data_IF_461423268909
#
_entry.id   IF_461423268909
#
_cell.length_a   1.000
_cell.length_b   1.000
_cell.length_c   1.000
_cell.angle_alpha   90.00
_cell.angle_beta   90.00
_cell.angle_gamma   90.00
#
_symmetry.space_group_name_H-M   'P 1'
#
loop_
_entity.id
_entity.type
_entity.pdbx_description
1 polymer ?
#
# COMPACT_ATOMS: atom_id res chain seq x y z
N UNK A 1 2.98 4.07 -17.80
CA UNK A 1 3.18 3.58 -16.23
C UNK A 1 3.92 2.37 -16.10
N UNK A 2 5.06 2.92 -14.96
CA UNK A 2 5.64 1.95 -14.37
C UNK A 2 5.22 0.95 -13.02
N UNK A 3 4.91 0.12 -13.39
CA UNK A 3 4.33 -1.07 -12.54
C UNK A 3 5.58 -1.72 -11.38
N UNK A 4 6.59 -1.75 -11.92
CA UNK A 4 7.61 -2.38 -11.59
C UNK A 4 7.85 -2.70 -9.50
N UNK A 5 7.02 -1.38 -8.74
CA UNK A 5 7.04 -1.83 -7.39
C UNK A 5 6.36 -2.64 -7.08
N UNK A 6 5.15 -2.98 -7.86
CA UNK A 6 4.11 -3.68 -7.54
C UNK A 6 4.57 -4.91 -7.29
N UNK A 7 5.95 -5.53 -8.47
CA UNK A 7 6.40 -7.18 -8.72
C UNK A 7 7.24 -6.69 -6.89
N UNK A 8 7.76 -5.67 -6.76
CA UNK A 8 8.78 -5.83 -5.76
C UNK A 8 7.90 -5.69 -4.38
N UNK A 9 6.89 -5.19 -4.18
CA UNK A 9 5.88 -5.52 -3.14
C UNK A 9 5.33 -6.84 -2.89
N UNK A 10 4.97 -7.41 -4.04
CA UNK A 10 4.58 -8.77 -4.16
C UNK A 10 6.17 -9.52 -3.60
N UNK A 11 6.87 -9.75 -3.91
CA UNK A 11 8.13 -10.92 -3.81
C UNK A 11 8.67 -9.95 -2.19
N UNK A 12 8.57 -9.10 -1.82
CA UNK A 12 8.46 -8.65 -0.27
C UNK A 12 7.68 -9.32 0.87
N UNK A 13 6.44 -10.14 0.17
CA UNK A 13 5.32 -10.16 0.77
C UNK A 13 4.68 -9.23 1.24
N UNK A 14 4.48 -7.37 1.17
CA UNK A 14 3.65 -6.58 1.50
C UNK A 14 2.36 -6.39 0.13
N UNK A 15 1.95 -7.20 -0.71
CA UNK A 15 1.08 -7.17 -1.66
C UNK A 15 0.09 -8.07 -1.34
N UNK A 16 -1.42 -7.94 -1.52
CA UNK A 16 -2.61 -8.99 -0.82
C UNK A 16 -2.89 -8.65 -2.25
N UNK A 17 -3.54 -10.22 -3.09
CA UNK A 17 -3.82 -10.47 -4.29
C UNK A 17 -5.41 -11.05 -4.17
N UNK A 18 -6.33 -10.42 -5.07
CA UNK A 18 -7.97 -11.43 -4.51
C UNK A 18 -8.72 -10.83 -4.01
N UNK A 19 -10.04 -11.26 -3.99
CA UNK A 19 -10.93 -10.57 -3.15
C UNK A 19 -10.98 -10.62 -1.83
N UNK A 20 -11.32 -11.94 -1.40
CA UNK A 20 -10.64 -12.49 -0.15
C UNK A 20 -9.76 -11.92 0.42
N UNK A 21 -8.02 -11.89 0.16
CA UNK A 21 -7.24 -11.69 0.45
C UNK A 21 -6.84 -10.11 1.01
N UNK A 22 -7.34 -9.42 -0.10
CA UNK A 22 -7.79 -7.92 -0.04
C UNK A 22 -8.99 -7.58 1.34
N UNK A 23 -10.17 -8.59 1.63
CA UNK A 23 -10.59 -8.10 2.26
C UNK A 23 -10.45 -8.52 3.69
N UNK A 24 -9.77 -9.57 4.17
CA UNK A 24 -8.97 -10.31 4.91
C UNK A 24 -8.02 -8.81 5.81
N UNK A 25 -6.90 -8.27 4.62
CA UNK A 25 -6.08 -7.57 5.00
C UNK A 25 -6.87 -6.00 5.30
N UNK A 26 -8.02 -5.75 4.79
CA UNK A 26 -8.65 -4.63 5.19
C UNK A 26 -9.15 -4.93 6.64
N UNK A 27 -9.71 -5.92 6.88
CA UNK A 27 -10.46 -6.46 8.17
C UNK A 27 -9.48 -6.15 9.46
N UNK A 28 -8.28 -6.77 8.94
CA UNK A 28 -7.01 -6.64 9.98
C UNK A 28 -6.40 -4.99 10.08
N UNK A 29 -6.65 -4.34 9.39
CA UNK A 29 -6.71 -2.88 9.33
C UNK A 29 -5.02 -2.98 9.07
N UNK A 30 -4.22 -4.16 8.05
CA UNK A 30 -2.50 -4.07 7.57
C UNK A 30 -3.19 -3.75 6.40
N UNK A 31 -3.70 -3.40 5.32
CA UNK A 31 -4.01 -2.83 4.21
C UNK A 31 -4.16 -0.98 4.55
N UNK A 32 -3.46 -0.88 3.70
CA UNK A 32 -2.99 0.80 3.69
C UNK A 32 -3.32 1.55 1.77
N UNK A 33 -3.30 0.58 1.54
CA UNK A 33 -4.03 1.58 0.00
C UNK A 33 -4.65 -0.03 -0.86
N UNK A 34 -5.91 0.05 -1.05
CA UNK A 34 -6.44 -0.88 -2.01
C UNK A 34 -6.79 -0.36 -3.61
N UNK A 35 -6.26 -0.95 -4.05
CA UNK A 35 -5.84 -0.83 -5.46
C UNK A 35 -7.05 -1.84 -6.47
N UNK A 36 -8.14 -0.84 -7.68
CA UNK A 36 -8.59 -2.28 -8.60
C UNK A 36 -8.47 -1.33 -9.89
N UNK A 37 -8.17 -3.19 -11.20
CA UNK A 37 -7.89 -2.66 -12.12
C UNK A 37 -8.70 -1.87 -13.00
N UNK A 38 -8.55 -1.11 -14.39
CA UNK A 38 -9.91 -0.58 -14.70
C UNK A 38 -10.63 -1.13 -15.15
N UNK A 39 -10.65 -2.08 -16.09
CA UNK A 39 -11.48 -3.27 -16.31
C UNK A 39 -12.50 -3.85 -15.24
N UNK A 40 -11.98 -3.68 -13.75
CA UNK A 40 -12.47 -4.35 -12.66
C UNK A 40 -14.17 -4.46 -12.71
N UNK A 41 -15.07 -4.94 -12.51
CA UNK A 41 -16.28 -4.75 -12.47
C UNK A 41 -16.89 -3.95 -11.35
N UNK A 42 -18.05 -2.98 -11.54
CA UNK A 42 -18.52 -2.30 -10.52
C UNK A 42 -19.07 -2.79 -8.94
N UNK A 43 -18.96 -4.14 -9.36
CA UNK A 43 -19.20 -5.06 -8.11
C UNK A 43 -18.28 -4.88 -7.07
N UNK A 44 -17.00 -5.37 -7.22
CA UNK A 44 -15.85 -5.32 -7.53
C UNK A 44 -15.12 -3.92 -7.15
N UNK A 45 -15.19 -3.32 -7.91
CA UNK A 45 -14.81 -1.86 -7.26
C UNK A 45 -15.50 -1.21 -6.04
N UNK A 46 -17.12 -1.58 -5.86
CA UNK A 46 -17.98 -1.24 -4.61
C UNK A 46 -17.36 -1.91 -3.67
N UNK A 47 -16.93 -3.02 -3.50
CA UNK A 47 -16.43 -3.68 -2.47
C UNK A 47 -15.14 -3.35 -1.73
N UNK A 48 -14.20 -3.04 -2.72
CA UNK A 48 -13.01 -2.77 -2.65
C UNK A 48 -13.06 -0.62 -1.90
N UNK A 49 -14.06 -0.04 -2.36
CA UNK A 49 -14.92 0.63 -1.89
C UNK A 49 -14.98 0.81 -0.82
N UNK A 50 -16.04 0.09 -0.38
CA UNK A 50 -16.51 -0.57 1.11
C UNK A 50 -15.66 -1.05 2.08
N UNK A 51 -14.46 -1.73 1.59
CA UNK A 51 -13.15 -1.77 2.72
C UNK A 51 -12.44 -0.73 3.02
N UNK A 52 -11.78 -0.11 1.95
CA UNK A 52 -11.68 1.19 2.40
C UNK A 52 -12.05 1.90 2.96
N UNK A 53 -13.17 2.54 2.87
CA UNK A 53 -14.14 3.43 4.14
C UNK A 53 -14.29 2.70 5.02
N UNK A 54 -14.40 1.75 5.09
CA UNK A 54 -14.66 0.83 6.68
C UNK A 54 -13.50 0.60 7.60
N UNK A 55 -12.64 -0.01 7.07
CA UNK A 55 -11.03 -0.07 7.38
C UNK A 55 -10.13 0.97 7.53
N UNK A 56 -10.33 2.26 7.23
CA UNK A 56 -9.51 3.42 6.75
C UNK A 56 -7.96 2.92 6.00
N UNK A 57 -9.07 2.43 5.13
CA UNK A 57 -7.61 2.28 3.80
C UNK A 57 -8.16 3.30 2.70
N UNK A 58 -7.03 3.66 2.17
CA UNK A 58 -7.59 4.23 0.53
C UNK A 58 -7.88 3.43 -0.54
N UNK A 59 -9.08 3.57 -1.19
CA UNK A 59 -9.30 2.86 -2.70
C UNK A 59 -8.77 4.08 -3.54
N UNK A 60 -8.27 3.24 -5.10
CA UNK A 60 -8.19 3.67 -5.84
C UNK A 60 -8.20 2.56 -7.23
N UNK A 61 -8.22 3.37 -8.16
CA UNK A 61 -8.55 2.52 -9.16
C UNK A 61 -7.08 2.77 -10.16
N UNK A 62 -6.54 1.92 -10.76
CA UNK A 62 -5.83 1.85 -11.55
C UNK A 62 -5.67 2.12 -13.00
N UNK A 63 -5.10 3.07 -13.81
CA UNK A 63 -5.34 2.92 -15.52
C UNK A 63 -5.19 1.45 -16.25
N UNK A 64 -4.17 0.39 -15.15
CA UNK A 64 -4.15 -0.83 -16.07
C UNK A 64 -4.80 -1.56 -16.00
N UNK A 65 -5.01 -2.39 -16.82
CA UNK A 65 -6.17 -3.75 -16.69
C UNK A 65 -5.64 -4.59 -16.24
N UNK A 66 -6.40 -6.11 -15.56
CA UNK A 66 -6.52 -7.04 -15.32
C UNK A 66 -4.81 -7.85 -15.81
N UNK A 67 -5.26 -7.43 -17.07
CA UNK A 67 -4.21 -8.58 -17.69
C UNK A 67 -2.35 -7.79 -17.56
N UNK A 68 -2.52 -6.58 -17.84
CA UNK A 68 -1.43 -6.06 -17.11
C UNK A 68 -0.60 -6.37 -15.86
N UNK A 69 -1.60 -6.78 -15.11
CA UNK A 69 -1.54 -6.51 -13.97
C UNK A 69 -1.10 -8.30 -13.42
N UNK A 70 -1.84 -8.77 -14.30
CA UNK A 70 -1.05 -10.51 -14.42
C UNK A 70 0.08 -10.60 -14.60
N UNK A 71 0.35 -9.70 -15.88
CA UNK A 71 1.69 -10.29 -16.00
C UNK A 71 2.71 -10.05 -15.45
N UNK A 72 2.56 -8.72 -14.57
CA UNK A 72 3.78 -8.14 -13.92
C UNK A 72 3.25 -8.81 -12.22
N UNK A 73 2.49 -9.43 -11.92
CA UNK A 73 2.78 -10.08 -10.56
C UNK A 73 2.32 -11.18 -11.17
N UNK A 74 2.09 -11.80 -12.07
CA UNK A 74 2.38 -13.60 -11.84
C UNK A 74 1.62 -14.42 -11.24
N UNK A 75 0.14 -14.19 -11.32
CA UNK A 75 -0.76 -14.75 -10.49
C UNK A 75 -2.36 -14.27 -10.97
N UNK A 76 -2.89 -14.95 -11.57
CA UNK A 76 -4.76 -14.35 -11.92
C UNK A 76 -4.54 -13.30 -12.59
N UNK A 77 -5.70 -12.96 -12.65
CA UNK A 77 -6.37 -11.56 -13.41
C UNK A 77 -6.73 -10.95 -12.68
N UNK A 78 -5.94 -10.24 -11.19
CA UNK A 78 -6.52 -9.47 -10.67
C UNK A 78 -7.34 -8.67 -10.28
N UNK A 79 -8.70 -8.19 -10.29
CA UNK A 79 -9.87 -7.02 -10.07
C UNK A 79 -9.33 -6.44 -8.96
N UNK A 80 -8.43 -6.67 -7.67
CA UNK A 80 -8.68 -5.63 -6.48
C UNK A 80 -6.97 -6.43 -6.24
N UNK A 81 -6.50 -5.42 -5.51
CA UNK A 81 -5.03 -5.97 -4.84
C UNK A 81 -4.72 -4.78 -3.59
N UNK A 82 -3.69 -5.08 -2.75
CA UNK A 82 -4.10 -4.18 -1.54
C UNK A 82 -2.29 -3.99 -1.18
N UNK A 83 -1.50 -2.87 -1.20
CA UNK A 83 -0.14 -2.80 -0.44
C UNK A 83 -0.33 -2.50 1.20
N UNK A 84 0.69 -3.30 1.72
CA UNK A 84 0.42 -3.58 3.39
C UNK A 84 1.37 -2.60 3.80
N UNK A 85 2.54 -1.96 3.25
CA UNK A 85 3.32 -1.02 3.63
C UNK A 85 3.34 0.52 3.07
N UNK A 86 3.09 1.34 4.24
CA UNK A 86 2.45 2.39 3.87
C UNK A 86 3.89 3.10 3.72
N UNK A 87 5.02 3.33 3.55
CA UNK A 87 6.32 3.46 2.40
C UNK A 87 6.22 2.77 1.24
N UNK A 88 5.73 1.84 0.70
CA UNK A 88 5.91 1.46 -0.71
C UNK A 88 4.51 1.97 -1.42
N UNK A 89 3.46 1.83 -0.63
CA UNK A 89 2.14 2.74 -1.14
C UNK A 89 2.29 4.09 -1.33
N UNK A 90 2.82 4.97 -0.30
CA UNK A 90 3.15 6.29 -0.63
C UNK A 90 3.87 6.52 -2.34
N UNK A 91 4.83 5.81 -2.02
CA UNK A 91 5.61 5.78 -3.10
C UNK A 91 5.01 5.32 -4.46
N UNK A 92 4.25 4.52 -4.78
CA UNK A 92 3.53 4.27 -5.83
C UNK A 92 2.39 4.55 -6.56
N UNK A 93 1.25 5.57 -5.27
CA UNK A 93 0.79 6.71 -5.56
C UNK A 93 1.33 7.54 -6.38
N UNK A 94 2.64 8.39 -5.11
CA UNK A 94 3.32 9.10 -5.94
C UNK A 94 3.39 9.21 -7.13
N UNK A 95 3.54 7.97 -7.84
CA UNK A 95 4.31 7.53 -9.69
C UNK A 95 3.15 7.56 -10.00
N UNK A 96 1.82 7.34 -9.21
CA UNK A 96 0.25 7.48 -10.57
C UNK A 96 0.45 9.23 -10.41
N UNK A 97 0.39 9.86 -9.26
CA UNK A 97 0.41 11.65 -9.61
C UNK A 97 1.21 12.12 -10.01
N UNK A 98 2.55 11.51 -10.59
CA UNK A 98 3.09 12.27 -11.58
C UNK A 98 2.35 12.27 -13.07
N UNK A 99 1.68 10.61 -13.16
CA UNK A 99 1.39 10.81 -14.38
C UNK A 99 0.05 11.58 -14.49
N UNK A 100 -1.35 11.23 -13.59
CA UNK A 100 -1.89 12.07 -13.72
C UNK A 100 -2.50 12.53 -11.95
N UNK A 101 -1.66 14.01 -11.80
CA UNK A 101 -1.87 14.38 -10.60
C UNK A 101 -3.68 14.99 -10.04
N UNK A 102 -4.66 14.99 -11.03
CA UNK A 102 -5.86 15.80 -11.09
C UNK A 102 -6.67 14.42 -10.04
N UNK A 103 -6.50 13.07 -10.88
CA UNK A 103 -6.82 12.16 -9.94
C UNK A 103 -6.11 11.27 -8.77
N UNK A 104 -4.86 11.32 -8.54
CA UNK A 104 -4.33 11.10 -7.75
C UNK A 104 -3.69 11.47 -6.27
N UNK A 105 -3.39 13.11 -6.84
CA UNK A 105 -2.57 13.74 -5.93
C UNK A 105 -3.70 13.84 -4.53
N UNK A 106 -4.44 14.15 -3.80
CA UNK A 106 -5.03 14.38 -2.97
C UNK A 106 -4.22 12.73 -2.17
N UNK A 107 -4.70 11.58 -2.93
CA UNK A 107 -4.51 10.23 -2.19
C UNK A 107 -2.94 10.47 -1.84
N UNK A 108 -1.92 11.22 -2.99
CA UNK A 108 -0.80 10.70 -3.10
C UNK A 108 0.11 12.11 -1.43
N UNK A 109 -0.78 12.95 -1.21
CA UNK A 109 -0.41 13.67 -0.43
C UNK A 109 -0.90 12.96 0.79
N UNK A 110 -1.85 12.65 1.14
CA UNK A 110 -2.48 12.06 2.41
C UNK A 110 -1.57 10.73 2.82
N UNK A 111 -1.26 9.85 1.18
CA UNK A 111 -0.03 8.80 1.95
C UNK A 111 1.44 9.43 2.45
N UNK A 112 1.77 10.60 1.72
CA UNK A 112 3.19 10.77 2.05
C UNK A 112 2.87 11.11 3.95
N UNK A 113 1.71 11.92 3.89
CA UNK A 113 1.71 12.82 5.42
C UNK A 113 1.73 11.54 6.41
N UNK A 114 0.68 10.13 5.78
CA UNK A 114 0.88 9.13 6.88
C UNK A 114 2.40 8.34 6.63
N UNK A 115 3.05 8.21 5.72
CA UNK A 115 4.18 7.61 5.66
C UNK A 115 5.60 8.25 6.59
N UNK A 116 5.63 9.72 6.19
CA UNK A 116 6.33 10.81 7.63
C UNK A 116 5.84 10.18 8.83
N UNK A 117 5.01 10.27 8.75
CA UNK A 117 4.10 10.06 10.51
C UNK A 117 4.77 8.95 10.87
N UNK A 118 4.60 7.91 10.53
CA UNK A 118 5.31 6.23 10.64
C UNK A 118 6.82 5.94 10.34
N UNK A 119 7.71 7.38 9.53
CA UNK A 119 8.66 6.99 9.83
C UNK A 119 9.40 7.68 11.09
N UNK A 120 8.79 8.82 11.38
CA UNK A 120 9.42 9.40 12.59
C UNK A 120 9.34 8.94 14.04
N UNK A 121 8.24 7.71 13.76
CA UNK A 121 7.63 6.51 15.43
C UNK A 121 8.68 5.54 15.25
N UNK A 122 9.32 5.06 13.88
CA UNK A 122 10.12 4.06 13.65
C UNK A 122 11.36 4.65 13.88
N UNK A 123 11.86 5.82 13.81
CA UNK A 123 13.11 6.62 13.99
C UNK A 123 13.02 6.87 15.58
N UNK A 124 12.26 6.93 16.16
CA UNK A 124 12.06 7.26 17.96
C UNK A 124 12.71 6.01 18.41
N UNK A 125 11.72 4.89 17.90
CA UNK A 125 11.67 3.53 18.80
C UNK A 125 13.01 2.88 18.68
N UNK A 126 13.70 3.21 17.26
CA UNK A 126 15.02 2.78 16.77
C UNK A 126 16.32 3.28 18.04
N UNK A 127 15.91 4.47 17.74
CA UNK A 127 16.95 5.31 18.77
C UNK A 127 16.70 5.06 20.40
N UNK A 128 14.92 4.76 20.93
CA UNK A 128 15.15 4.25 22.68
C UNK A 128 15.87 2.94 22.44
N UNK A 129 15.81 1.62 21.64
CA UNK A 129 16.20 1.09 21.84
C UNK A 129 18.20 0.82 21.79
N UNK A 130 18.48 1.72 20.48
CA UNK A 130 19.95 2.28 20.72
C UNK A 130 20.58 2.52 21.98
N UNK A 131 19.78 3.52 22.64
CA UNK A 131 19.91 4.00 24.04
C UNK A 131 20.35 3.35 25.29
N UNK A 132 18.87 2.24 25.32
CA UNK A 132 18.99 1.08 26.05
C UNK A 132 20.73 0.12 25.92
N UNK A 133 20.56 0.01 24.89
CA UNK A 133 21.88 -1.42 24.37
C UNK A 133 23.63 -0.23 24.86
N UNK A 134 23.63 1.10 24.09
CA UNK A 134 24.91 1.69 25.12
C UNK A 134 24.88 2.33 26.53
N UNK A 135 23.40 1.62 26.85
CA UNK A 135 23.62 2.45 28.36
C UNK A 135 24.24 1.35 29.52
N UNK A 136 24.68 0.20 28.90
CA UNK A 136 24.67 -1.11 29.84
C UNK A 136 26.41 -1.41 30.29
N UNK A 137 27.27 -0.06 29.63
CA UNK A 137 28.65 -0.39 29.71
C UNK A 137 29.07 0.94 30.79
N UNK A 138 28.93 1.04 31.91
CA UNK A 138 29.14 1.78 33.43
C UNK A 138 29.14 0.88 34.61
N UNK A 139 29.78 0.05 34.78
CA UNK A 139 30.59 -1.06 36.12
C UNK A 139 31.77 -1.78 35.26
N UNK A 140 33.15 -2.28 35.47
CA UNK A 140 33.83 -1.52 36.86
C UNK A 140 35.05 -0.62 36.25
#
# INVERSE_FOLDING_TARGET
MDNRLLGIAKKAGLLEIGDESVGHAARVRKAKVILSASDASDGSKRRARGYAEQYGAIHLVLPSSKEELSAIIGRGSPGMLAILDTGIASKYVALLAQEDNAQYGEAAGLLAEKAERMRGRRAEARAHLRNKRTGKRRTI
#
